data_IF_513627487745
#
_entry.id   IF_513627487745
#
_cell.length_a   1.000
_cell.length_b   1.000
_cell.length_c   1.000
_cell.angle_alpha   90.00
_cell.angle_beta   90.00
_cell.angle_gamma   90.00
#
_symmetry.space_group_name_H-M   'P 1'
#
loop_
_entity.id
_entity.type
_entity.pdbx_description
1 polymer ?
#
# COMPACT_ATOMS: atom_id res chain seq x y z
N UNK A 1 13.70 5.21 -16.61
CA UNK A 1 13.03 3.87 -15.86
C UNK A 1 12.12 4.61 -14.45
N UNK A 2 12.87 5.47 -14.12
CA UNK A 2 11.63 6.29 -13.10
C UNK A 2 10.55 6.50 -13.08
N UNK A 3 9.88 7.29 -14.29
CA UNK A 3 8.48 7.35 -14.99
C UNK A 3 7.89 6.28 -14.97
N UNK A 4 8.37 5.07 -14.84
CA UNK A 4 7.09 4.40 -14.84
C UNK A 4 7.34 3.66 -13.17
N UNK A 5 8.15 3.91 -12.51
CA UNK A 5 7.28 3.17 -10.84
C UNK A 5 6.28 3.30 -10.20
N UNK A 6 5.64 2.52 -9.92
CA UNK A 6 4.17 2.73 -9.55
C UNK A 6 4.41 1.77 -7.49
N UNK A 7 4.99 2.27 -7.02
CA UNK A 7 5.57 2.38 -5.81
C UNK A 7 4.13 1.62 -5.20
N UNK A 8 4.10 0.99 -4.27
CA UNK A 8 2.78 0.10 -3.81
C UNK A 8 1.69 0.07 -4.46
N UNK A 9 1.85 -0.26 -5.42
CA UNK A 9 0.78 -1.04 -6.19
C UNK A 9 0.51 -2.25 -6.41
N UNK A 10 1.61 -3.37 -5.86
CA UNK A 10 2.17 -4.51 -5.66
C UNK A 10 1.53 -5.40 -4.63
N UNK A 11 1.27 -6.33 -4.08
CA UNK A 11 1.19 -7.40 -2.99
C UNK A 11 2.35 -8.09 -2.83
N UNK A 12 2.77 -7.78 -1.58
CA UNK A 12 3.75 -8.27 -1.41
C UNK A 12 3.80 -9.63 -1.49
N UNK A 13 3.18 -10.80 -0.84
CA UNK A 13 3.03 -12.36 -1.40
C UNK A 13 2.88 -12.51 -2.42
N UNK A 14 2.18 -12.06 -3.51
CA UNK A 14 1.16 -12.74 -4.75
C UNK A 14 1.64 -11.88 -6.32
N UNK A 15 2.31 -10.61 -5.64
CA UNK A 15 2.43 -9.71 -6.84
C UNK A 15 1.16 -9.33 -7.45
N UNK A 16 0.05 -9.37 -7.07
CA UNK A 16 -1.29 -8.95 -7.62
C UNK A 16 -1.52 -7.56 -7.38
N UNK A 17 -1.82 -7.23 -8.56
CA UNK A 17 -2.50 -5.21 -8.60
C UNK A 17 -3.28 -5.00 -6.66
N UNK A 18 -3.04 -3.81 -6.17
CA UNK A 18 -3.65 -3.63 -5.43
C UNK A 18 -4.75 -2.50 -5.57
N UNK A 19 -6.30 -2.30 -5.55
CA UNK A 19 -7.21 -1.68 -5.50
C UNK A 19 -7.66 -0.90 -4.76
N UNK A 20 -8.27 0.33 -4.59
CA UNK A 20 -8.79 1.30 -3.08
C UNK A 20 -10.05 0.33 -3.09
N UNK A 21 -10.23 0.33 -1.65
CA UNK A 21 -11.59 -0.16 -1.29
C UNK A 21 -11.91 0.32 -0.39
N UNK A 22 -13.36 0.35 -0.48
CA UNK A 22 -14.22 1.05 0.61
C UNK A 22 -13.93 0.57 1.90
N UNK A 23 -13.55 1.26 3.20
CA UNK A 23 -13.43 1.61 4.39
C UNK A 23 -14.84 0.06 5.28
N UNK A 24 -15.93 0.65 4.71
CA UNK A 24 -16.86 -0.06 4.99
C UNK A 24 -17.14 -2.08 4.48
N UNK A 25 -16.57 -2.12 3.27
CA UNK A 25 -16.04 -3.22 2.88
C UNK A 25 -15.14 -4.12 3.86
N UNK A 26 -14.26 -3.32 4.20
CA UNK A 26 -12.73 -4.27 5.07
C UNK A 26 -13.10 -4.06 6.29
N UNK A 27 -14.05 -3.34 6.94
CA UNK A 27 -13.96 -3.07 8.45
C UNK A 27 -13.88 -4.21 9.18
N UNK A 28 -14.76 -5.56 8.76
CA UNK A 28 -14.90 -6.60 9.41
C UNK A 28 -13.52 -7.32 9.64
N UNK A 29 -12.42 -7.11 8.13
CA UNK A 29 -11.40 -8.12 8.43
C UNK A 29 -10.11 -6.95 9.45
N UNK A 30 -10.32 -5.77 9.51
CA UNK A 30 -9.16 -5.09 9.83
C UNK A 30 -8.76 -5.20 11.32
N UNK A 31 -7.92 -5.29 11.76
CA UNK A 31 -7.19 -5.49 13.37
C UNK A 31 -7.81 -4.22 14.08
N UNK A 32 -8.21 -5.00 15.53
CA UNK A 32 -9.13 -3.58 16.57
C UNK A 32 -8.51 -2.21 15.83
N UNK A 33 -9.32 -1.42 15.82
CA UNK A 33 -8.76 0.17 16.13
C UNK A 33 -8.06 0.68 14.70
N UNK A 34 -7.69 -0.53 14.20
CA UNK A 34 -7.12 0.43 12.61
C UNK A 34 -8.22 1.06 11.64
N UNK A 35 -9.21 0.72 11.42
CA UNK A 35 -11.02 1.31 11.25
C UNK A 35 -10.75 2.47 11.78
N UNK A 36 -10.44 3.22 13.10
CA UNK A 36 -10.17 4.02 13.76
C UNK A 36 -9.34 5.24 13.38
N UNK A 37 -8.23 4.79 12.73
CA UNK A 37 -7.23 5.53 12.70
C UNK A 37 -6.72 5.69 11.23
N UNK A 38 -7.21 5.18 10.44
CA UNK A 38 -6.97 5.51 8.83
C UNK A 38 -8.34 4.94 8.02
N UNK A 39 -8.35 5.83 7.12
CA UNK A 39 -9.67 5.92 5.96
C UNK A 39 -8.96 5.45 4.48
N UNK A 40 -7.66 5.05 4.45
CA UNK A 40 -7.18 4.73 2.94
C UNK A 40 -7.27 3.36 3.00
N UNK A 41 -7.65 2.35 2.20
CA UNK A 41 -7.32 1.42 2.03
C UNK A 41 -7.10 0.43 0.95
N UNK A 42 -6.46 -0.34 0.83
CA UNK A 42 -6.30 -0.99 -0.81
C UNK A 42 -6.19 -2.34 -1.09
N UNK A 43 -6.98 -2.81 -1.45
CA UNK A 43 -7.10 -4.61 -1.38
C UNK A 43 -6.08 -5.23 -2.50
N UNK A 44 -5.93 -6.52 -2.74
CA UNK A 44 -4.92 -7.51 -3.83
C UNK A 44 -6.46 -8.18 -3.92
N UNK A 45 -6.21 -7.68 -5.53
CA UNK A 45 -7.38 -8.48 -6.37
C UNK A 45 -7.25 -10.04 -6.67
N UNK A 46 -6.48 -10.81 -6.23
CA UNK A 46 -5.83 -11.92 -6.18
C UNK A 46 -5.40 -12.70 -5.04
N UNK A 47 -5.10 -12.13 -4.11
CA UNK A 47 -5.10 -13.07 -2.44
C UNK A 47 -6.38 -11.94 -1.40
N UNK A 48 -7.26 -11.12 -1.64
CA UNK A 48 -7.98 -10.33 -1.11
C UNK A 48 -6.82 -9.61 -0.05
N UNK A 49 -5.78 -9.87 -0.17
CA UNK A 49 -4.92 -8.97 1.41
C UNK A 49 -5.23 -7.60 1.42
N UNK A 50 -5.66 -6.75 3.04
CA UNK A 50 -5.66 -5.47 2.70
C UNK A 50 -4.56 -5.14 3.49
N UNK A 51 -4.52 -3.55 2.86
CA UNK A 51 -3.20 -2.46 2.88
C UNK A 51 -3.67 -1.01 3.63
N UNK A 52 -2.70 -0.72 4.56
CA UNK A 52 -3.49 0.83 4.65
C UNK A 52 -2.04 1.58 5.41
N UNK A 53 -1.89 2.80 4.61
CA UNK A 53 -0.81 3.60 5.13
C UNK A 53 -0.72 3.67 6.81
N UNK A 54 0.10 2.58 7.43
CA UNK A 54 0.56 2.78 8.62
C UNK A 54 1.99 3.00 8.87
N UNK A 55 2.28 2.43 10.03
CA UNK A 55 4.02 2.60 10.40
C UNK A 55 5.37 2.23 9.25
N UNK A 56 4.45 1.14 8.52
CA UNK A 56 5.12 0.13 7.77
C UNK A 56 5.51 0.89 6.30
N UNK A 57 4.11 1.18 6.09
CA UNK A 57 4.31 2.18 4.77
C UNK A 57 5.24 3.52 4.78
N UNK A 58 5.27 4.09 5.90
CA UNK A 58 6.07 5.55 6.18
C UNK A 58 7.67 5.28 5.97
N UNK A 59 8.08 3.77 6.61
CA UNK A 59 9.48 3.50 6.31
C UNK A 59 9.39 3.41 4.77
N UNK A 60 8.77 2.49 4.21
CA UNK A 60 8.80 2.11 3.04
C UNK A 60 8.90 3.31 2.35
N UNK A 61 7.95 4.17 2.15
CA UNK A 61 7.73 5.32 1.53
C UNK A 61 8.93 6.23 1.40
N UNK A 62 10.05 6.34 2.44
CA UNK A 62 11.29 6.59 2.70
C UNK A 62 12.32 6.05 1.88
N UNK A 63 12.49 5.33 1.94
CA UNK A 63 12.98 4.06 0.95
C UNK A 63 12.84 4.48 -0.78
N UNK A 64 11.76 4.71 -0.85
CA UNK A 64 10.73 4.63 -2.40
C UNK A 64 11.29 6.25 -2.93
N UNK A 65 11.05 6.93 -1.76
CA UNK A 65 11.65 8.80 -1.85
C UNK A 65 13.36 8.48 -2.31
N UNK A 66 14.53 8.29 -1.43
CA UNK A 66 15.93 7.78 -1.27
C UNK A 66 15.87 7.40 -3.31
N UNK A 67 15.01 6.41 -3.58
CA UNK A 67 15.08 6.01 -4.83
C UNK A 67 15.01 6.63 -6.13
N UNK A 68 13.87 7.75 -6.17
CA UNK A 68 13.32 8.87 -6.85
C UNK A 68 14.37 9.73 -6.96
N UNK A 69 14.98 9.99 -6.08
CA UNK A 69 15.35 11.37 -5.65
C UNK A 69 16.85 11.44 -6.27
N UNK A 70 17.54 9.67 -5.72
CA UNK A 70 19.10 9.64 -6.04
C UNK A 70 19.37 10.37 -8.10
N UNK A 71 20.52 11.18 -8.06
CA UNK A 71 20.72 11.53 -9.62
C UNK A 71 20.86 9.91 -10.63
N UNK A 72 20.58 10.01 -11.51
CA UNK A 72 20.84 9.16 -12.77
C UNK A 72 21.50 9.38 -13.27
N UNK A 73 22.98 8.63 -13.60
CA UNK A 73 24.03 8.65 -13.81
C UNK A 73 23.91 8.70 -15.51
#
# INVERSE_FOLDING_TARGET
LRDRLRPFSRCIPCNGLLQPVEKSEVIAQLPKNTARYFDEFYRCERCGRIYWPGSHYKKLQQVVREVEERPQP
#
